data_IF_226437008854
#
_entry.id   IF_226437008854
#
_cell.length_a   1.000
_cell.length_b   1.000
_cell.length_c   1.000
_cell.angle_alpha   90.00
_cell.angle_beta   90.00
_cell.angle_gamma   90.00
#
_symmetry.space_group_name_H-M   'P 1'
#
loop_
_entity.id
_entity.type
_entity.pdbx_description
1 polymer ?
#
# COMPACT_ATOMS: atom_id res chain seq x y z
N UNK A 1 -38.15 26.97 62.34
CA UNK A 1 -39.83 27.13 62.09
C UNK A 1 -39.43 25.74 61.24
N UNK A 2 -40.34 25.01 61.35
CA UNK A 2 -41.13 23.25 60.96
C UNK A 2 -41.46 23.62 59.86
N UNK A 3 -41.05 22.71 59.08
CA UNK A 3 -42.25 22.39 57.86
C UNK A 3 -41.80 21.03 57.75
N UNK A 4 -42.26 20.10 57.98
CA UNK A 4 -42.27 18.24 57.31
C UNK A 4 -43.51 18.02 56.93
N UNK A 5 -43.76 17.21 55.75
CA UNK A 5 -44.50 16.51 54.99
C UNK A 5 -43.98 15.80 54.00
N UNK A 6 -43.05 14.92 53.29
CA UNK A 6 -44.11 13.23 53.68
C UNK A 6 -45.03 12.90 52.09
N UNK A 7 -44.65 12.14 51.57
CA UNK A 7 -45.71 11.11 50.87
C UNK A 7 -45.42 11.16 49.31
N UNK A 8 -45.92 9.79 48.68
CA UNK A 8 -46.01 9.15 47.32
C UNK A 8 -45.47 9.33 46.05
N UNK A 9 -44.92 8.98 45.26
CA UNK A 9 -45.10 7.42 45.44
C UNK A 9 -44.38 6.51 44.12
N UNK A 10 -44.00 5.32 44.20
CA UNK A 10 -43.78 3.99 42.87
C UNK A 10 -43.62 4.78 41.76
N UNK A 11 -42.23 4.01 41.49
CA UNK A 11 -42.48 3.47 39.78
C UNK A 11 -42.52 4.93 38.74
N UNK A 12 -41.92 5.05 37.55
CA UNK A 12 -41.36 3.92 36.36
C UNK A 12 -40.33 4.07 35.62
N UNK A 13 -39.14 2.82 35.87
CA UNK A 13 -38.63 2.85 34.36
C UNK A 13 -39.34 3.71 33.16
N UNK A 14 -38.85 4.36 32.42
CA UNK A 14 -39.37 4.94 31.29
C UNK A 14 -38.22 5.65 30.74
N UNK A 15 -37.75 4.56 29.57
CA UNK A 15 -37.03 5.15 27.83
C UNK A 15 -35.53 6.11 28.25
N UNK A 16 -34.67 4.67 28.01
CA UNK A 16 -33.87 4.95 27.48
C UNK A 16 -34.27 5.15 25.79
N UNK A 17 -34.23 5.81 25.15
CA UNK A 17 -34.97 5.88 23.33
C UNK A 17 -34.11 7.30 23.04
N UNK A 18 -32.69 6.43 23.15
CA UNK A 18 -31.94 7.54 22.38
C UNK A 18 -31.36 7.13 21.19
N UNK A 19 -31.71 7.91 20.64
CA UNK A 19 -32.10 7.61 19.08
C UNK A 19 -31.35 6.92 18.01
N UNK A 20 -31.58 5.62 17.36
CA UNK A 20 -30.52 4.65 16.96
C UNK A 20 -30.68 5.57 15.65
N UNK A 21 -29.98 6.12 15.23
CA UNK A 21 -29.64 6.90 14.04
C UNK A 21 -28.83 5.71 13.53
N UNK A 22 -29.65 4.79 12.03
CA UNK A 22 -29.13 4.15 11.25
C UNK A 22 -28.03 4.83 10.85
N UNK A 23 -27.03 4.58 10.83
CA UNK A 23 -25.59 4.82 10.11
C UNK A 23 -25.90 3.53 9.21
N UNK A 24 -26.39 4.13 8.03
CA UNK A 24 -26.10 2.77 6.65
C UNK A 24 -24.79 2.74 6.54
N UNK A 25 -23.81 2.55 7.32
CA UNK A 25 -22.41 1.79 6.81
C UNK A 25 -22.66 1.10 5.81
N UNK A 26 -22.64 1.12 4.69
CA UNK A 26 -22.35 0.20 3.93
C UNK A 26 -20.97 -1.05 3.72
N UNK A 27 -21.52 -1.79 4.74
CA UNK A 27 -21.00 -2.94 5.16
C UNK A 27 -21.16 -3.93 3.59
N UNK A 28 -20.03 -3.69 2.74
CA UNK A 28 -19.84 -4.83 2.09
C UNK A 28 -19.42 -5.90 2.53
N UNK A 29 -20.18 -6.90 2.44
CA UNK A 29 -20.39 -8.20 2.64
C UNK A 29 -18.89 -8.53 2.13
N UNK A 30 -17.77 -9.25 2.71
CA UNK A 30 -16.48 -9.63 2.69
C UNK A 30 -17.17 -10.87 1.46
N UNK A 31 -17.09 -11.19 0.56
CA UNK A 31 -17.61 -12.70 -0.47
C UNK A 31 -16.58 -12.90 -0.14
N UNK A 32 -16.22 -14.02 0.59
CA UNK A 32 -15.18 -15.19 0.92
C UNK A 32 -15.64 -16.13 -0.28
N UNK A 33 -15.23 -16.29 -1.02
CA UNK A 33 -14.73 -17.17 -2.22
C UNK A 33 -13.78 -18.44 -1.51
N UNK A 34 -14.15 -19.28 -0.77
CA UNK A 34 -13.71 -20.19 -0.19
C UNK A 34 -13.36 -21.12 -1.22
N UNK A 35 -13.26 -21.30 -2.74
CA UNK A 35 -12.02 -21.58 -3.55
C UNK A 35 -11.30 -21.88 -3.42
N UNK A 36 -10.54 -23.27 -3.29
CA UNK A 36 -9.06 -23.49 -3.41
C UNK A 36 -8.71 -23.28 -4.55
N UNK A 37 -7.68 -21.86 -4.30
CA UNK A 37 -6.83 -21.54 -5.79
C UNK A 37 -5.76 -22.08 -5.68
N UNK A 38 -5.36 -23.21 -6.93
CA UNK A 38 -4.31 -24.16 -6.90
C UNK A 38 -3.34 -23.05 -7.63
N UNK A 39 -2.40 -22.61 -6.79
CA UNK A 39 -0.64 -21.97 -7.20
C UNK A 39 -0.23 -22.80 -7.82
N UNK A 40 -0.09 -22.99 -9.17
CA UNK A 40 1.06 -23.53 -9.74
C UNK A 40 2.09 -22.76 -10.71
N UNK A 41 3.18 -23.68 -10.58
CA UNK A 41 4.18 -22.77 -11.57
C UNK A 41 3.87 -22.62 -13.11
N UNK A 42 4.13 -21.42 -13.50
CA UNK A 42 4.05 -21.49 -15.05
C UNK A 42 5.30 -21.75 -15.76
N UNK A 43 5.02 -21.82 -17.40
CA UNK A 43 6.24 -22.53 -17.79
C UNK A 43 7.23 -20.97 -18.18
N UNK A 44 8.94 -21.12 -18.51
CA UNK A 44 9.40 -20.14 -18.73
C UNK A 44 8.84 -19.24 -19.25
N UNK A 45 8.87 -17.68 -19.39
CA UNK A 45 9.13 -17.01 -20.49
C UNK A 45 10.54 -16.90 -21.83
N UNK A 46 9.85 -16.52 -22.52
CA UNK A 46 10.97 -16.73 -23.70
C UNK A 46 12.34 -15.72 -22.97
N UNK A 47 13.16 -16.12 -23.07
CA UNK A 47 15.00 -15.52 -23.04
C UNK A 47 15.02 -14.94 -21.43
N UNK A 48 14.26 -15.71 -20.71
CA UNK A 48 14.73 -15.91 -19.12
C UNK A 48 13.62 -16.57 -18.29
N UNK A 49 13.74 -15.85 -16.83
CA UNK A 49 12.50 -15.87 -15.95
C UNK A 49 11.49 -15.25 -15.82
N UNK A 50 10.77 -15.43 -15.26
CA UNK A 50 9.62 -14.52 -15.00
C UNK A 50 9.74 -13.11 -14.55
N UNK A 51 10.90 -13.03 -13.72
CA UNK A 51 10.99 -12.20 -12.79
C UNK A 51 11.81 -11.05 -13.54
N UNK A 52 12.33 -11.19 -14.99
CA UNK A 52 12.98 -10.46 -16.06
C UNK A 52 11.55 -9.95 -16.62
N UNK A 53 10.23 -10.20 -16.55
CA UNK A 53 9.24 -9.78 -17.68
C UNK A 53 8.80 -8.71 -16.38
N UNK A 54 9.22 -7.23 -17.03
CA UNK A 54 8.44 -5.50 -16.68
C UNK A 54 7.55 -5.25 -17.66
N UNK A 55 6.62 -4.86 -17.26
CA UNK A 55 5.56 -4.16 -18.11
C UNK A 55 4.70 -3.18 -17.48
N UNK A 56 4.60 -2.09 -18.20
CA UNK A 56 3.61 -0.67 -17.78
C UNK A 56 2.48 -0.79 -17.09
N UNK A 57 1.79 -0.68 -16.47
CA UNK A 57 0.25 -0.74 -16.37
C UNK A 57 -0.50 0.51 -15.89
N UNK A 58 -1.49 0.64 -15.94
CA UNK A 58 -2.79 1.68 -15.64
C UNK A 58 -2.42 2.87 -14.65
N UNK A 59 -1.42 1.89 -14.00
CA UNK A 59 -1.11 2.73 -11.85
C UNK A 59 -0.01 2.34 -11.70
N UNK A 60 0.91 1.81 -11.99
CA UNK A 60 2.44 1.43 -11.90
C UNK A 60 3.00 0.60 -12.64
N UNK A 61 3.99 -0.44 -12.60
CA UNK A 61 4.79 -1.47 -13.18
C UNK A 61 4.73 -2.89 -12.91
N UNK A 62 4.27 -3.83 -13.60
CA UNK A 62 3.99 -5.10 -12.91
C UNK A 62 6.04 -5.61 -13.25
N UNK A 63 6.09 -6.93 -12.74
CA UNK A 63 6.90 -7.41 -12.40
C UNK A 63 6.34 -9.08 -12.32
N UNK A 64 6.74 -10.03 -13.38
CA UNK A 64 6.23 -11.73 -13.35
C UNK A 64 5.13 -11.86 -14.44
N UNK A 65 4.67 -13.43 -14.01
CA UNK A 65 3.42 -13.63 -15.28
C UNK A 65 2.39 -13.04 -15.23
N UNK A 66 1.96 -12.13 -16.66
CA UNK A 66 0.83 -11.29 -16.72
C UNK A 66 -0.67 -12.38 -16.42
N UNK A 67 -0.07 -13.82 -16.45
CA UNK A 67 -1.42 -14.67 -16.55
C UNK A 67 -1.10 -15.15 -14.93
N UNK A 68 -0.82 -15.09 -14.23
CA UNK A 68 -0.16 -15.20 -12.62
C UNK A 68 -1.79 -15.40 -12.34
N UNK A 69 -2.28 -16.46 -12.02
CA UNK A 69 -3.54 -16.27 -10.51
C UNK A 69 -3.77 -15.25 -9.79
N UNK A 70 -2.55 -15.42 -9.28
CA UNK A 70 -2.31 -14.28 -7.66
C UNK A 70 -1.62 -12.82 -8.62
N UNK A 71 -2.52 -11.81 -8.18
CA UNK A 71 -2.01 -10.83 -8.46
C UNK A 71 -1.38 -9.97 -7.42
N UNK A 72 -0.36 -9.71 -6.94
CA UNK A 72 -0.17 -8.73 -5.38
C UNK A 72 0.27 -7.33 -5.90
N UNK A 73 -0.70 -6.23 -5.17
CA UNK A 73 -0.49 -5.11 -5.63
C UNK A 73 0.28 -4.38 -4.58
N UNK A 74 1.15 -3.56 -4.82
CA UNK A 74 1.88 -3.58 -3.66
C UNK A 74 1.76 -2.18 -3.94
N UNK A 75 1.10 -1.02 -2.77
CA UNK A 75 1.22 0.45 -2.73
C UNK A 75 2.12 0.99 -2.26
N UNK A 76 2.90 1.78 -2.56
CA UNK A 76 4.05 2.01 -2.00
C UNK A 76 4.95 3.59 -2.09
N UNK A 77 5.49 4.18 -1.17
CA UNK A 77 6.31 5.31 -1.51
C UNK A 77 7.73 5.01 -1.23
N UNK A 78 8.20 5.86 -2.00
CA UNK A 78 9.92 5.57 -1.67
C UNK A 78 10.60 6.35 -0.78
N UNK A 79 9.63 7.59 -0.18
CA UNK A 79 10.19 7.80 0.98
C UNK A 79 9.80 7.11 2.35
N UNK A 80 8.60 6.03 2.21
CA UNK A 80 8.19 5.46 3.60
C UNK A 80 9.24 4.31 4.20
N UNK A 81 9.68 4.37 5.54
CA UNK A 81 10.71 3.82 6.02
C UNK A 81 10.04 2.18 5.82
N UNK A 82 8.61 1.82 5.85
CA UNK A 82 8.38 0.18 6.03
C UNK A 82 8.39 -0.33 5.07
N UNK A 83 8.14 0.90 3.61
CA UNK A 83 8.04 0.21 2.33
C UNK A 83 9.72 0.13 1.86
N UNK A 84 11.06 0.75 2.68
CA UNK A 84 12.44 0.33 2.46
C UNK A 84 12.28 -0.76 2.81
N UNK A 85 11.57 -1.14 4.15
CA UNK A 85 12.02 -2.41 5.01
C UNK A 85 11.24 -3.59 4.36
N UNK A 86 10.26 -3.25 3.37
CA UNK A 86 9.98 -4.68 2.96
C UNK A 86 10.64 -4.42 1.54
N UNK A 87 11.44 -3.80 1.03
CA UNK A 87 12.05 -3.45 -0.18
C UNK A 87 13.25 -4.44 -0.22
N UNK A 88 13.63 -4.51 1.03
CA UNK A 88 15.11 -5.14 1.48
C UNK A 88 14.69 -6.54 1.94
N UNK A 89 13.45 -6.60 3.00
CA UNK A 89 13.16 -7.86 3.48
C UNK A 89 12.60 -8.94 3.05
N UNK A 90 11.82 -8.78 2.31
CA UNK A 90 10.45 -9.26 1.65
C UNK A 90 10.39 -9.15 -0.05
N UNK A 91 10.83 -8.07 -0.96
CA UNK A 91 10.87 -8.40 -2.20
C UNK A 91 11.65 -9.51 -2.54
N UNK A 92 12.94 -9.74 -2.20
CA UNK A 92 13.94 -10.67 -2.76
C UNK A 92 13.05 -11.66 -2.57
N UNK A 93 12.39 -11.88 -1.63
CA UNK A 93 11.99 -13.40 -1.28
C UNK A 93 10.78 -13.56 -1.87
N UNK A 94 10.00 -12.88 -2.33
CA UNK A 94 8.66 -12.52 -2.98
C UNK A 94 9.37 -12.63 -4.51
N UNK A 95 10.03 -11.92 -4.79
CA UNK A 95 10.74 -12.23 -6.50
C UNK A 95 11.31 -13.97 -6.73
N UNK A 96 11.82 -14.43 -5.64
CA UNK A 96 12.44 -15.64 -5.90
C UNK A 96 11.42 -16.87 -5.59
N UNK A 97 11.10 -16.83 -4.69
CA UNK A 97 10.14 -17.99 -4.45
C UNK A 97 8.89 -17.92 -5.17
N UNK A 98 8.22 -16.41 -5.91
CA UNK A 98 6.80 -16.66 -6.46
C UNK A 98 6.81 -15.88 -7.33
N UNK A 99 7.88 -14.93 -7.65
CA UNK A 99 7.76 -13.98 -9.33
C UNK A 99 8.58 -14.89 -10.15
N UNK A 100 9.78 -15.52 -10.08
CA UNK A 100 10.32 -15.85 -11.02
C UNK A 100 9.73 -17.37 -11.94
N UNK A 101 9.02 -18.11 -10.57
CA UNK A 101 7.99 -19.31 -11.00
C UNK A 101 6.95 -18.90 -11.79
N UNK A 102 6.41 -17.23 -11.60
CA UNK A 102 5.54 -17.36 -12.74
C UNK A 102 4.02 -17.50 -11.77
N UNK A 103 4.06 -17.92 -10.20
CA UNK A 103 3.10 -17.87 -9.36
C UNK A 103 2.60 -17.03 -8.87
N UNK A 104 3.20 -15.46 -8.80
CA UNK A 104 2.97 -14.38 -8.82
C UNK A 104 3.19 -13.56 -9.60
N UNK A 105 1.98 -12.56 -10.05
CA UNK A 105 2.40 -10.88 -11.02
C UNK A 105 2.21 -10.09 -9.47
N UNK A 106 3.65 -9.38 -9.37
CA UNK A 106 3.83 -8.65 -8.37
C UNK A 106 3.45 -7.17 -9.34
N UNK A 107 2.69 -6.50 -8.70
CA UNK A 107 2.93 -4.67 -8.87
C UNK A 107 2.85 -3.80 -8.13
N UNK A 108 4.34 -2.90 -8.64
CA UNK A 108 4.60 -1.97 -7.62
C UNK A 108 3.30 -0.54 -8.12
N UNK A 109 2.88 0.05 -7.27
CA UNK A 109 2.00 1.75 -7.33
C UNK A 109 2.51 2.41 -6.73
N UNK A 110 2.91 3.25 -7.17
CA UNK A 110 3.69 4.60 -6.62
C UNK A 110 1.95 4.97 -5.79
N UNK A 111 2.46 5.77 -4.29
CA UNK A 111 1.83 6.67 -4.03
C UNK A 111 2.63 7.77 -3.11
N UNK A 112 1.78 8.81 -3.28
CA UNK A 112 2.25 10.51 -2.92
C UNK A 112 2.16 10.48 -1.14
N UNK A 113 2.86 10.05 0.00
CA UNK A 113 2.62 9.88 1.51
C UNK A 113 3.00 11.30 1.90
N UNK A 114 4.40 11.39 1.34
CA UNK A 114 4.92 12.54 2.06
C UNK A 114 5.35 13.59 1.27
N UNK A 115 4.14 14.03 -0.13
CA UNK A 115 4.33 15.15 -0.43
C UNK A 115 4.80 14.61 -1.67
N UNK A 116 6.49 16.40 -1.83
CA UNK A 116 6.55 16.69 -3.04
C UNK A 116 7.74 16.02 -3.64
N UNK A 117 8.28 15.33 -2.05
CA UNK A 117 10.04 14.04 -2.06
C UNK A 117 9.02 12.72 -2.76
N UNK A 118 7.77 12.29 -2.52
CA UNK A 118 7.77 11.08 -3.41
C UNK A 118 7.32 11.62 -4.94
N UNK A 119 7.07 12.39 -4.91
CA UNK A 119 6.64 13.13 -6.39
C UNK A 119 7.93 12.56 -7.68
N UNK A 120 9.09 13.60 -6.74
CA UNK A 120 10.29 13.49 -7.40
C UNK A 120 10.92 12.04 -7.88
N UNK A 121 10.61 11.08 -6.44
CA UNK A 121 11.14 10.04 -6.64
C UNK A 121 10.63 9.18 -8.14
N UNK A 122 9.01 9.23 -7.65
CA UNK A 122 8.33 8.57 -8.77
C UNK A 122 8.63 9.32 -10.01
N UNK A 123 8.89 10.26 -10.03
CA UNK A 123 9.55 10.54 -11.45
C UNK A 123 10.93 10.15 -11.94
N UNK A 124 11.87 10.05 -10.87
CA UNK A 124 13.30 9.37 -10.95
C UNK A 124 13.27 8.57 -11.72
N UNK A 125 11.79 7.58 -10.81
CA UNK A 125 12.24 6.01 -11.00
C UNK A 125 11.59 5.87 -12.39
N UNK A 126 11.29 6.62 -13.01
CA UNK A 126 10.54 6.31 -14.03
C UNK A 126 11.22 6.79 -15.65
N UNK A 127 12.33 7.34 -15.20
CA UNK A 127 13.14 8.19 -16.01
C UNK A 127 13.64 7.50 -17.62
N UNK A 128 14.16 6.27 -16.62
CA UNK A 128 14.41 5.49 -18.10
C UNK A 128 14.09 4.19 -18.65
N UNK A 129 12.45 4.18 -18.41
CA UNK A 129 11.65 3.85 -18.91
C UNK A 129 11.18 2.03 -18.42
N UNK A 130 10.13 1.12 -18.94
CA UNK A 130 9.74 0.27 -18.04
C UNK A 130 10.71 -0.98 -18.15
N UNK A 131 11.89 -0.96 -18.24
CA UNK A 131 12.81 -2.30 -17.92
C UNK A 131 14.20 -1.45 -16.67
N UNK A 132 13.79 -0.48 -16.75
CA UNK A 132 14.88 0.16 -15.40
C UNK A 132 13.88 0.45 -14.38
N UNK A 133 12.28 0.64 -14.40
CA UNK A 133 11.78 0.79 -13.08
C UNK A 133 12.29 0.10 -11.88
N UNK A 134 12.21 -0.91 -11.91
CA UNK A 134 12.55 -1.61 -10.92
C UNK A 134 14.31 -1.34 -9.92
N UNK A 135 15.19 -1.52 -10.82
CA UNK A 135 16.26 -1.06 -10.42
C UNK A 135 16.57 0.41 -9.97
N UNK A 136 15.65 1.16 -10.60
CA UNK A 136 15.42 2.57 -9.98
C UNK A 136 15.32 2.64 -8.73
N UNK A 137 14.16 1.80 -8.33
CA UNK A 137 13.49 1.93 -7.40
C UNK A 137 14.08 1.26 -6.00
N UNK A 138 15.01 0.25 -6.77
CA UNK A 138 15.59 -0.61 -5.67
C UNK A 138 16.78 0.65 -5.25
N UNK A 139 17.12 1.25 -6.25
CA UNK A 139 18.52 2.22 -5.98
C UNK A 139 17.79 2.94 -5.02
N UNK A 140 16.72 3.32 -5.41
CA UNK A 140 16.52 4.84 -4.40
C UNK A 140 15.41 4.43 -2.96
N UNK A 141 15.35 2.90 -2.61
CA UNK A 141 15.17 2.57 -1.63
C UNK A 141 16.19 2.54 -0.66
N UNK A 142 17.32 2.27 -1.56
CA UNK A 142 18.87 1.47 -0.71
C UNK A 142 19.87 2.83 -0.27
N UNK A 143 19.31 4.09 -1.01
CA UNK A 143 19.31 5.26 -1.00
C UNK A 143 18.70 6.32 0.00
N UNK A 144 17.43 5.92 0.39
CA UNK A 144 16.77 6.24 1.12
C UNK A 144 16.97 7.45 2.08
N UNK A 145 17.71 7.07 3.42
CA UNK A 145 18.35 7.60 4.54
C UNK A 145 19.03 8.38 3.78
N UNK A 146 19.40 8.36 3.19
CA UNK A 146 20.89 9.30 2.57
C UNK A 146 19.79 10.84 1.97
N UNK A 147 19.10 10.59 0.82
CA UNK A 147 17.99 11.32 0.27
C UNK A 147 17.32 11.75 1.10
N UNK A 148 16.73 11.09 2.36
CA UNK A 148 16.06 12.16 3.43
C UNK A 148 16.68 12.88 4.04
N UNK A 149 17.90 12.35 4.84
CA UNK A 149 18.71 13.75 5.44
C UNK A 149 19.20 14.92 4.57
N UNK A 150 19.62 14.48 3.64
CA UNK A 150 19.43 16.00 2.45
C UNK A 150 18.57 16.79 2.33
N UNK A 151 17.34 16.39 2.02
CA UNK A 151 15.95 16.63 2.04
C UNK A 151 15.90 17.32 3.54
N UNK A 152 15.70 17.00 4.41
CA UNK A 152 15.85 17.51 5.64
C UNK A 152 16.58 18.19 6.22
N UNK A 153 17.81 18.24 5.86
CA UNK A 153 19.32 19.79 5.61
C UNK A 153 18.99 21.03 4.82
N UNK A 154 18.01 20.54 3.92
CA UNK A 154 17.64 21.63 3.09
C UNK A 154 17.49 23.28 3.11
N UNK A 155 17.45 24.04 3.21
CA UNK A 155 17.31 25.35 3.49
C UNK A 155 15.42 25.51 3.23
N UNK A 156 14.46 25.81 4.30
CA UNK A 156 13.25 26.01 4.29
C UNK A 156 12.95 26.66 3.12
N UNK A 157 13.29 27.85 2.94
CA UNK A 157 12.85 28.52 1.65
C UNK A 157 12.88 28.13 0.59
N UNK A 158 13.90 27.38 0.25
CA UNK A 158 13.94 26.21 -1.08
C UNK A 158 12.88 25.43 -0.75
N UNK A 159 12.19 24.82 0.12
CA UNK A 159 11.36 23.76 0.12
C UNK A 159 10.37 24.22 0.04
N UNK A 160 9.94 25.57 0.42
CA UNK A 160 8.64 25.98 0.03
C UNK A 160 7.97 26.52 -1.25
N UNK A 161 9.07 26.41 -1.98
CA UNK A 161 9.09 26.92 -3.72
C UNK A 161 8.98 25.71 -4.22
N UNK A 162 9.18 24.68 -3.80
CA UNK A 162 8.38 23.45 -4.85
C UNK A 162 7.36 22.61 -3.71
N UNK A 163 6.66 23.24 -2.93
CA UNK A 163 5.46 22.69 -2.15
C UNK A 163 4.13 23.70 -2.95
#
# INVERSE_FOLDING_TARGET
MKVRILLAGAMAALALAGCKKTQSESEGTPVADSGKVTITQANPPPGGTWGDVVNATTSGFMMGNPNAKVKLVEIGSLSCPHCKKFEEEGVPKLIDKYVKSGQVSWEFRPYVIHGPIDMAANIIARCGGVKTFFPMTMALYKDQETILNKVQAAPQDKLNKIQ
#
